data_IF_558196969363
#
_entry.id   IF_558196969363
#
_cell.length_a   1.000
_cell.length_b   1.000
_cell.length_c   1.000
_cell.angle_alpha   90.00
_cell.angle_beta   90.00
_cell.angle_gamma   90.00
#
_symmetry.space_group_name_H-M   'P 1'
#
loop_
_entity.id
_entity.type
_entity.pdbx_description
1 polymer ?
#
# COMPACT_ATOMS: atom_id res chain seq x y z
N UNK A 1 1.48 -8.24 -4.46
CA UNK A 1 0.96 -7.58 -3.32
C UNK A 1 2.04 -5.98 -3.74
N UNK A 2 1.26 -4.89 -3.47
CA UNK A 2 2.29 -3.62 -3.62
C UNK A 2 2.00 -2.67 -2.45
N UNK A 3 3.07 -1.29 -2.37
CA UNK A 3 2.71 -0.39 -1.44
C UNK A 3 2.34 0.74 -2.38
N UNK A 4 0.97 1.80 -2.23
CA UNK A 4 0.96 2.89 -2.72
C UNK A 4 2.01 3.76 -2.04
N UNK A 5 2.24 4.86 -2.69
CA UNK A 5 3.12 5.81 -2.33
C UNK A 5 2.61 7.01 -2.46
N UNK A 6 1.22 7.18 -2.58
CA UNK A 6 0.31 8.17 -2.97
C UNK A 6 -0.64 7.71 -2.86
N UNK A 7 -1.89 8.37 -2.62
CA UNK A 7 -3.48 8.12 -3.03
C UNK A 7 -3.88 7.73 -4.30
N UNK A 8 -3.92 6.34 -4.43
CA UNK A 8 -4.55 5.69 -5.86
C UNK A 8 -6.08 5.34 -5.78
N UNK A 9 -6.86 6.48 -5.75
CA UNK A 9 -8.17 6.07 -5.69
C UNK A 9 -9.07 5.35 -6.45
N UNK A 10 -8.00 5.36 -7.76
CA UNK A 10 -8.38 4.56 -9.41
C UNK A 10 -8.53 2.87 -8.42
N UNK A 11 -7.67 2.75 -7.68
CA UNK A 11 -7.70 0.94 -7.72
C UNK A 11 -8.70 0.63 -6.18
N UNK A 12 -9.40 1.42 -5.86
CA UNK A 12 -10.72 1.28 -5.16
C UNK A 12 -11.92 0.27 -6.35
N UNK A 13 -11.76 1.31 -7.21
CA UNK A 13 -12.67 0.83 -8.68
C UNK A 13 -11.92 -0.40 -8.74
N UNK A 14 -11.14 -0.92 -9.21
CA UNK A 14 -10.58 -2.08 -9.47
C UNK A 14 -10.36 -3.36 -8.72
N UNK A 15 -11.01 -3.33 -7.52
CA UNK A 15 -10.95 -4.69 -6.67
C UNK A 15 -9.85 -4.96 -6.35
N UNK A 16 -8.99 -3.71 -6.06
CA UNK A 16 -7.54 -3.97 -5.08
C UNK A 16 -7.93 -3.71 -3.68
N UNK A 17 -8.11 -4.44 -2.62
CA UNK A 17 -8.51 -4.57 -1.19
C UNK A 17 -6.84 -4.31 -0.57
N UNK A 18 -7.04 -3.40 0.67
CA UNK A 18 -5.65 -2.86 1.19
C UNK A 18 -5.76 -4.07 2.09
N UNK A 19 -4.90 -4.48 2.27
CA UNK A 19 -4.53 -6.03 3.53
C UNK A 19 -3.74 -5.28 4.40
N UNK A 20 -3.48 -4.25 4.46
CA UNK A 20 -2.05 -3.29 5.50
C UNK A 20 -1.83 -2.19 5.59
N UNK A 21 -1.45 -1.46 6.48
CA UNK A 21 -0.79 -0.09 6.29
C UNK A 21 0.43 0.19 6.80
N UNK A 22 1.19 1.26 6.17
CA UNK A 22 2.98 0.97 6.75
C UNK A 22 2.53 1.74 7.62
N UNK A 23 2.75 1.01 9.06
CA UNK A 23 2.55 2.06 10.47
C UNK A 23 3.53 2.93 11.00
N UNK A 24 4.78 2.02 10.42
CA UNK A 24 5.87 2.72 11.04
C UNK A 24 7.72 2.91 9.12
N UNK A 25 8.32 3.41 9.02
CA UNK A 25 9.29 3.34 8.05
C UNK A 25 9.06 3.61 6.91
N UNK A 26 8.04 4.69 6.56
CA UNK A 26 7.44 5.32 5.45
C UNK A 26 8.72 5.87 4.33
N UNK A 27 10.07 6.44 4.98
CA UNK A 27 11.13 6.76 4.63
C UNK A 27 11.72 5.81 4.30
N UNK A 28 11.81 4.69 4.55
CA UNK A 28 12.50 3.56 4.05
C UNK A 28 11.81 3.13 2.97
N UNK A 29 10.85 2.76 2.40
CA UNK A 29 9.85 2.65 1.37
C UNK A 29 9.98 3.92 -0.02
N UNK A 30 9.90 4.63 0.73
CA UNK A 30 10.52 6.41 -0.18
C UNK A 30 11.53 5.93 -1.04
N UNK A 31 12.75 5.20 -0.54
CA UNK A 31 14.16 4.65 -0.93
C UNK A 31 14.07 3.53 -1.46
N UNK A 32 13.26 2.83 -1.84
CA UNK A 32 13.11 1.88 -2.34
C UNK A 32 13.52 2.09 -4.19
N UNK A 33 14.46 1.50 -4.67
CA UNK A 33 14.96 1.78 -6.01
C UNK A 33 14.09 1.81 -6.88
N UNK A 34 13.66 3.08 -7.33
CA UNK A 34 12.78 3.45 -8.36
C UNK A 34 13.40 2.82 -9.93
N UNK A 35 14.62 2.84 -10.05
CA UNK A 35 14.89 2.71 -11.59
C UNK A 35 14.59 1.69 -12.47
N UNK A 36 13.84 0.66 -12.40
CA UNK A 36 13.21 -0.23 -13.29
C UNK A 36 11.40 0.04 -13.36
N UNK A 37 11.11 0.76 -12.46
CA UNK A 37 9.37 1.28 -12.70
C UNK A 37 8.55 -0.18 -12.62
N UNK A 38 7.96 0.12 -13.88
CA UNK A 38 6.92 -1.31 -14.39
C UNK A 38 7.23 -1.91 -15.68
N UNK A 39 8.45 -2.24 -15.33
CA UNK A 39 9.61 -2.61 -16.62
C UNK A 39 9.80 -4.76 -16.28
N UNK A 40 9.76 -4.82 -14.36
CA UNK A 40 8.83 -6.48 -14.78
C UNK A 40 8.57 -6.75 -14.87
N UNK A 41 8.63 -7.62 -15.78
CA UNK A 41 7.08 -8.47 -16.26
C UNK A 41 6.83 -9.72 -15.52
N UNK A 42 5.26 -9.08 -15.07
CA UNK A 42 4.74 -10.23 -13.93
C UNK A 42 4.42 -11.89 -14.33
N UNK A 43 4.38 -11.57 -15.89
CA UNK A 43 4.16 -13.20 -16.33
C UNK A 43 5.69 -14.38 -15.99
N UNK A 44 6.69 -13.41 -16.09
CA UNK A 44 8.36 -13.78 -16.17
C UNK A 44 8.18 -14.31 -14.96
N UNK A 45 7.99 -13.05 -13.98
CA UNK A 45 8.09 -13.39 -12.56
C UNK A 45 7.67 -14.59 -11.90
N UNK A 46 6.17 -14.40 -12.47
CA UNK A 46 5.13 -16.19 -12.30
C UNK A 46 6.16 -17.24 -12.45
N UNK A 47 6.82 -17.11 -14.51
CA UNK A 47 7.55 -18.61 -14.14
C UNK A 47 8.67 -18.57 -14.50
N UNK A 48 9.39 -17.94 -14.44
CA UNK A 48 11.46 -17.73 -13.95
C UNK A 48 11.13 -17.23 -12.65
N UNK A 49 10.26 -17.14 -11.85
CA UNK A 49 10.72 -16.08 -10.85
C UNK A 49 12.25 -15.53 -10.24
N UNK A 50 12.91 -15.82 -8.98
CA UNK A 50 14.20 -14.91 -9.16
C UNK A 50 15.06 -14.96 -9.99
N UNK A 51 15.29 -16.15 -10.59
CA UNK A 51 16.17 -16.24 -11.60
C UNK A 51 16.38 -14.83 -12.28
N UNK A 52 15.14 -14.80 -13.01
CA UNK A 52 15.20 -13.48 -13.98
C UNK A 52 15.21 -12.37 -13.59
N UNK A 53 14.76 -12.40 -12.35
CA UNK A 53 15.16 -10.25 -11.48
C UNK A 53 16.83 -10.38 -11.27
N UNK A 54 17.06 -11.41 -11.08
CA UNK A 54 18.19 -11.46 -10.97
C UNK A 54 19.42 -11.24 -12.11
N UNK A 55 19.11 -11.75 -13.24
CA UNK A 55 19.71 -11.46 -14.65
C UNK A 55 18.94 -9.84 -15.21
N UNK A 56 17.89 -9.72 -15.21
CA UNK A 56 17.38 -8.80 -16.31
C UNK A 56 17.22 -7.60 -14.52
N UNK A 57 17.04 -7.58 -13.39
CA UNK A 57 16.89 -6.39 -12.47
C UNK A 57 18.34 -6.15 -11.43
N UNK A 58 19.47 -6.16 -11.53
CA UNK A 58 20.51 -7.06 -10.26
C UNK A 58 20.28 -5.50 -9.37
N UNK A 59 19.76 -4.62 -9.46
CA UNK A 59 19.58 -3.83 -8.36
C UNK A 59 18.43 -3.52 -8.07
N UNK A 60 17.35 -4.41 -8.09
CA UNK A 60 16.29 -4.35 -7.22
C UNK A 60 15.90 -4.43 -6.01
N UNK A 61 15.11 -3.80 -5.79
CA UNK A 61 15.11 -4.01 -3.87
C UNK A 61 14.44 -5.26 -3.67
N UNK A 62 14.93 -5.63 -2.37
CA UNK A 62 14.72 -7.48 -2.04
C UNK A 62 14.24 -6.78 -0.87
N UNK A 63 13.16 -7.73 -0.15
CA UNK A 63 12.51 -7.84 0.84
C UNK A 63 13.38 -9.17 1.49
N UNK A 64 14.30 -9.44 2.38
CA UNK A 64 15.23 -10.45 3.03
C UNK A 64 14.24 -11.12 4.27
N UNK A 65 13.57 -10.50 4.61
CA UNK A 65 13.12 -10.95 5.82
C UNK A 65 11.73 -10.34 6.75
N UNK A 66 10.61 -10.84 6.59
CA UNK A 66 9.31 -10.71 7.36
C UNK A 66 9.12 -11.44 8.80
N UNK A 67 8.78 -11.28 9.57
CA UNK A 67 8.41 -11.22 11.27
C UNK A 67 7.22 -10.73 11.41
N UNK A 68 6.64 -11.40 11.75
CA UNK A 68 5.39 -10.87 12.50
C UNK A 68 5.70 -10.96 13.71
N UNK A 69 5.24 -9.16 14.38
CA UNK A 69 5.31 -9.17 15.71
C UNK A 69 3.91 -8.79 16.72
N UNK A 70 3.63 -10.13 17.50
CA UNK A 70 2.55 -10.32 18.52
C UNK A 70 1.78 -11.38 18.30
N UNK A 71 0.86 -11.47 18.92
CA UNK A 71 0.40 -12.75 18.78
C UNK A 71 -1.01 -12.78 17.93
N UNK A 72 -0.55 -13.60 16.70
CA UNK A 72 -1.85 -13.57 16.04
C UNK A 72 -2.92 -14.25 16.44
N UNK A 73 -4.30 -13.53 16.89
CA UNK A 73 -5.28 -14.22 17.24
C UNK A 73 -6.43 -14.19 15.89
N UNK A 74 -6.82 -15.33 15.96
CA UNK A 74 -7.44 -15.78 14.70
C UNK A 74 -8.89 -15.78 15.12
N UNK A 75 -9.32 -15.50 16.42
CA UNK A 75 -11.05 -15.93 16.66
C UNK A 75 -11.95 -14.22 16.45
N UNK A 76 -10.89 -13.54 15.87
CA UNK A 76 -11.44 -11.69 15.40
C UNK A 76 -11.49 -12.24 13.76
N UNK A 77 -12.84 -12.31 13.53
CA UNK A 77 -13.05 -12.57 12.17
C UNK A 77 -13.14 -11.35 11.64
N UNK A 78 -12.25 -11.78 10.44
CA UNK A 78 -12.54 -10.21 9.75
C UNK A 78 -13.25 -9.74 9.03
N UNK A 79 -13.89 -8.54 9.40
CA UNK A 79 -15.06 -7.91 9.53
C UNK A 79 -14.14 -7.00 8.33
N UNK A 80 -15.06 -7.63 6.90
CA UNK A 80 -14.59 -6.80 5.97
C UNK A 80 -15.14 -4.96 5.94
N UNK A 81 -14.09 -4.53 6.01
CA UNK A 81 -14.67 -3.04 6.08
C UNK A 81 -15.63 -2.75 4.72
N UNK A 82 -16.18 -1.77 5.39
CA UNK A 82 -17.74 -1.80 4.48
C UNK A 82 -16.97 -0.96 3.53
N UNK A 83 -17.11 -1.46 1.82
CA UNK A 83 -16.49 -0.53 1.14
C UNK A 83 -16.88 1.10 1.35
N UNK A 84 -16.01 1.98 1.67
CA UNK A 84 -15.98 3.20 1.97
C UNK A 84 -16.82 4.18 0.55
N UNK A 85 -18.07 4.16 0.41
CA UNK A 85 -19.53 5.15 -0.03
C UNK A 85 -20.61 4.84 0.92
N UNK A 86 -20.69 6.61 1.48
CA UNK A 86 -21.71 6.53 1.60
C UNK A 86 -21.88 6.74 3.17
N UNK A 87 -21.11 7.60 3.65
CA UNK A 87 -20.94 8.32 5.01
C UNK A 87 -22.55 9.10 4.97
N UNK A 88 -23.49 8.37 4.85
CA UNK A 88 -24.70 9.52 5.39
C UNK A 88 -24.42 9.71 6.64
N UNK A 89 -25.38 10.74 7.33
CA UNK A 89 -24.72 12.08 8.25
C UNK A 89 -25.54 11.35 9.76
N UNK A 90 -25.65 9.41 9.94
CA UNK A 90 -26.45 9.23 11.00
C UNK A 90 -25.31 8.85 12.24
N UNK A 91 -24.02 9.36 11.83
CA UNK A 91 -23.13 8.46 12.88
C UNK A 91 -22.24 10.10 14.03
N UNK A 92 -23.43 10.64 13.84
CA UNK A 92 -22.40 12.19 14.51
C UNK A 92 -23.87 11.82 16.07
N UNK A 93 -22.44 11.04 17.03
CA UNK A 93 -22.78 10.80 18.08
C UNK A 93 -22.14 9.41 18.98
N UNK A 94 -21.05 9.41 19.42
CA UNK A 94 -20.34 10.60 20.63
C UNK A 94 -19.22 10.34 20.55
N UNK A 95 -18.04 11.33 20.81
CA UNK A 95 -16.75 10.99 21.36
C UNK A 95 -15.73 12.70 21.48
N UNK A 96 -15.42 12.69 22.79
CA UNK A 96 -15.27 14.11 22.82
C UNK A 96 -13.35 14.51 22.11
N UNK A 97 -13.35 16.28 22.33
CA UNK A 97 -12.94 17.15 21.68
C UNK A 97 -11.16 16.66 21.23
N UNK A 98 -10.50 16.01 20.03
CA UNK A 98 -9.26 16.68 20.42
C UNK A 98 -9.32 17.58 18.78
N UNK A 99 -9.45 18.80 18.99
CA UNK A 99 -9.35 20.04 17.69
C UNK A 99 -7.78 19.38 17.37
N UNK A 100 -7.60 19.47 15.83
CA UNK A 100 -6.36 19.47 14.69
C UNK A 100 -6.70 20.34 14.18
N UNK A 101 -6.17 21.41 13.48
CA UNK A 101 -6.38 22.52 12.62
C UNK A 101 -5.69 21.76 11.25
N UNK A 102 -6.47 21.96 10.14
CA UNK A 102 -5.98 21.76 8.92
C UNK A 102 -5.61 23.18 8.03
N UNK A 103 -4.24 23.23 7.82
CA UNK A 103 -3.82 24.22 6.79
C UNK A 103 -4.41 23.68 5.30
N UNK A 104 -4.92 24.67 4.65
CA UNK A 104 -5.58 24.68 3.11
C UNK A 104 -4.39 23.74 1.96
N UNK A 105 -4.70 22.88 1.94
CA UNK A 105 -3.67 21.84 0.51
C UNK A 105 -3.70 22.48 -0.95
N UNK A 106 -2.47 22.82 -1.05
CA UNK A 106 -2.65 23.57 -2.84
C UNK A 106 -2.81 22.38 -3.71
N UNK A 107 -3.27 22.27 -4.69
CA UNK A 107 -3.77 21.70 -5.60
C UNK A 107 -3.10 21.51 -6.65
N UNK A 108 -2.12 19.90 -7.11
CA UNK A 108 -1.54 20.31 -8.69
C UNK A 108 -0.46 18.56 -8.62
N UNK A 109 -1.40 18.08 -9.71
CA UNK A 109 -0.63 16.85 -10.21
C UNK A 109 -0.68 16.03 -10.23
N UNK A 110 -1.54 15.03 -10.99
CA UNK A 110 -1.40 13.53 -11.03
C UNK A 110 -0.67 12.97 -11.86
N UNK A 111 0.15 11.64 -10.74
CA UNK A 111 0.85 10.55 -11.83
C UNK A 111 0.64 9.40 -10.39
N UNK A 112 0.43 8.60 -11.57
CA UNK A 112 0.04 7.05 -10.55
C UNK A 112 1.61 6.69 -9.58
N UNK A 113 1.50 6.47 -8.47
CA UNK A 113 2.84 6.18 -8.10
C UNK A 113 2.60 4.85 -7.26
N UNK A 114 2.72 3.55 -7.74
CA UNK A 114 2.69 2.51 -6.92
C UNK A 114 3.91 1.73 -7.01
N UNK A 115 4.58 1.30 -6.38
CA UNK A 115 5.84 0.31 -6.35
C UNK A 115 5.71 -0.73 -6.07
N UNK A 116 6.15 -2.02 -7.15
CA UNK A 116 5.46 -3.66 -7.65
C UNK A 116 6.66 -4.08 -6.12
N UNK A 117 6.46 -4.73 -5.17
CA UNK A 117 7.53 -5.73 -4.34
C UNK A 117 7.33 -6.81 -5.03
N UNK A 118 9.01 -7.22 -4.95
CA UNK A 118 9.17 -8.55 -5.80
C UNK A 118 10.20 -9.24 -4.37
#
# INVERSE_FOLDING_TARGET
>A
MFVNLADNVFLDTSGFAPVARVFRGMKTVERINAEYGEEPDQGKIQSEGEKYLQRQFPRLTKILRVEIMGEYDDSEELVPRPPTKLINEAALMETPEARVEFLPVLKGRNVPVTKNMV
#
